data_IF_687469375608
#
_entry.id   IF_687469375608
#
_cell.length_a   1.000
_cell.length_b   1.000
_cell.length_c   1.000
_cell.angle_alpha   90.00
_cell.angle_beta   90.00
_cell.angle_gamma   90.00
#
_symmetry.space_group_name_H-M   'P 1'
#
loop_
_entity.id
_entity.type
_entity.pdbx_description
1 polymer ?
#
# COMPACT_ATOMS: atom_id res chain seq x y z
N UNK A 1 28.06 -14.48 20.58
CA UNK A 1 27.27 -14.63 19.20
C UNK A 1 26.67 -15.75 19.45
N UNK A 2 24.89 -15.68 18.90
CA UNK A 2 24.23 -17.20 18.91
C UNK A 2 24.43 -17.77 17.72
N UNK A 3 24.60 -19.14 17.71
CA UNK A 3 24.93 -19.63 16.51
C UNK A 3 23.88 -19.98 15.79
N UNK A 4 22.53 -19.40 16.24
CA UNK A 4 21.19 -19.87 15.61
C UNK A 4 20.90 -18.75 14.91
N UNK A 5 21.77 -17.41 15.02
CA UNK A 5 21.56 -16.15 14.63
C UNK A 5 22.43 -16.22 13.27
N UNK A 6 23.34 -16.84 13.51
CA UNK A 6 24.61 -16.78 12.60
C UNK A 6 24.29 -17.60 12.01
N UNK A 7 23.62 -19.04 11.90
CA UNK A 7 23.32 -19.98 10.89
C UNK A 7 22.15 -19.63 9.96
N UNK A 8 20.81 -18.85 10.30
CA UNK A 8 20.16 -17.98 9.94
C UNK A 8 20.82 -17.02 9.02
N UNK A 9 21.93 -16.02 9.55
CA UNK A 9 21.97 -15.12 8.55
C UNK A 9 23.16 -15.51 7.38
N UNK A 10 23.57 -16.81 7.36
CA UNK A 10 24.02 -17.84 6.53
C UNK A 10 23.32 -18.31 5.13
N UNK A 11 22.02 -18.85 5.86
CA UNK A 11 20.90 -19.22 5.25
C UNK A 11 20.31 -17.83 4.39
N UNK A 12 19.43 -16.71 5.19
CA UNK A 12 19.09 -15.57 4.55
C UNK A 12 19.75 -15.05 3.37
N UNK A 13 21.56 -14.77 3.63
CA UNK A 13 22.30 -14.35 2.51
C UNK A 13 22.46 -15.26 1.40
N UNK A 14 22.53 -16.69 1.64
CA UNK A 14 22.51 -17.04 0.03
C UNK A 14 21.27 -17.66 -0.60
N UNK A 15 19.79 -17.05 0.19
CA UNK A 15 18.39 -16.80 -0.77
C UNK A 15 18.21 -15.37 -0.67
N UNK A 16 19.21 -14.59 -0.59
CA UNK A 16 19.10 -13.19 -0.53
C UNK A 16 18.37 -12.54 -1.66
N UNK A 17 18.71 -13.00 -3.05
CA UNK A 17 18.13 -12.55 -3.92
C UNK A 17 16.66 -13.56 -4.55
N UNK A 18 16.26 -14.53 -3.52
CA UNK A 18 14.82 -14.66 -3.50
C UNK A 18 14.11 -14.11 -3.05
N UNK A 19 14.59 -13.61 -1.65
CA UNK A 19 13.48 -12.77 -1.47
C UNK A 19 13.02 -11.07 -2.04
N UNK A 20 14.67 -10.69 -2.75
CA UNK A 20 14.50 -9.44 -3.73
C UNK A 20 13.21 -9.69 -4.75
N UNK A 21 13.12 -11.02 -5.37
CA UNK A 21 12.68 -11.29 -6.52
C UNK A 21 11.45 -11.92 -6.22
N UNK A 22 11.03 -12.36 -4.88
CA UNK A 22 9.58 -12.02 -4.84
C UNK A 22 8.88 -10.98 -4.48
N UNK A 23 9.45 -10.33 -3.85
CA UNK A 23 9.38 -8.34 -3.61
C UNK A 23 9.35 -8.16 -4.96
N UNK A 24 9.78 -8.12 -5.84
CA UNK A 24 9.86 -7.69 -7.23
C UNK A 24 8.54 -8.20 -8.25
N UNK A 25 8.59 -9.36 -8.18
CA UNK A 25 7.03 -10.28 -8.47
C UNK A 25 5.93 -9.77 -8.02
N UNK A 26 5.92 -9.38 -6.63
CA UNK A 26 5.08 -8.52 -6.17
C UNK A 26 4.76 -6.94 -6.28
N UNK A 27 5.55 -6.50 -6.34
CA UNK A 27 5.57 -4.71 -7.08
C UNK A 27 5.07 -4.56 -8.24
N UNK A 28 5.12 -5.63 -9.22
CA UNK A 28 5.00 -6.02 -10.55
C UNK A 28 3.56 -6.16 -10.58
N UNK A 29 2.94 -7.12 -10.06
CA UNK A 29 1.50 -7.33 -10.02
C UNK A 29 0.97 -6.42 -9.36
N UNK A 30 1.45 -5.44 -8.29
CA UNK A 30 0.39 -4.15 -7.34
C UNK A 30 0.61 -2.88 -8.49
N UNK A 31 1.80 -2.73 -9.26
CA UNK A 31 1.98 -1.29 -10.21
C UNK A 31 1.28 -1.84 -11.37
N UNK A 32 1.04 -2.84 -11.95
CA UNK A 32 -0.09 -3.33 -13.09
C UNK A 32 -1.00 -3.43 -12.78
N UNK A 33 -2.07 -3.14 -11.81
CA UNK A 33 -3.37 -3.27 -11.20
C UNK A 33 -3.72 -2.08 -10.70
N UNK A 34 -3.27 -1.65 -10.19
CA UNK A 34 -3.17 -0.11 -9.33
C UNK A 34 -3.70 1.20 -10.48
N UNK A 35 -2.59 0.69 -11.21
CA UNK A 35 -2.21 1.64 -12.83
C UNK A 35 -3.44 1.79 -13.22
N UNK A 36 -4.10 0.07 -13.90
CA UNK A 36 -5.50 -0.37 -14.51
C UNK A 36 -6.78 0.43 -13.91
N UNK A 37 -6.41 0.07 -12.53
CA UNK A 37 -7.62 0.91 -11.89
C UNK A 37 -7.34 2.03 -11.09
N UNK A 38 -6.40 3.20 -12.30
CA UNK A 38 -6.19 4.49 -11.92
C UNK A 38 -5.81 5.48 -10.68
N UNK A 39 -5.46 3.95 -10.15
CA UNK A 39 -4.60 4.88 -9.05
C UNK A 39 -3.29 5.11 -8.88
N UNK A 40 -3.31 6.73 -8.94
CA UNK A 40 -1.70 7.04 -8.70
C UNK A 40 -0.76 6.45 -7.46
N UNK A 41 0.48 6.18 -7.74
CA UNK A 41 1.36 5.44 -6.78
C UNK A 41 2.63 5.16 -7.32
N UNK A 42 3.61 5.42 -6.52
CA UNK A 42 4.68 4.85 -6.66
C UNK A 42 4.83 3.52 -5.84
N UNK A 43 5.57 2.40 -6.70
CA UNK A 43 5.20 0.91 -6.00
C UNK A 43 7.16 0.77 -5.72
N UNK A 44 7.69 0.08 -4.62
CA UNK A 44 8.87 -0.04 -4.64
C UNK A 44 9.37 -1.18 -3.70
N UNK A 45 10.06 -2.40 -4.24
CA UNK A 45 10.65 -3.50 -3.54
C UNK A 45 11.76 -3.56 -2.82
N UNK A 46 11.82 -4.20 -2.15
CA UNK A 46 13.35 -4.49 -1.58
C UNK A 46 13.36 -5.83 -0.49
N UNK A 47 14.58 -6.52 -0.44
CA UNK A 47 14.65 -7.66 0.26
C UNK A 47 15.09 -6.79 1.91
N UNK A 48 14.92 -7.04 2.74
CA UNK A 48 15.62 -6.81 3.62
C UNK A 48 16.98 -6.85 3.75
N UNK A 49 17.64 -5.70 4.25
CA UNK A 49 19.62 -5.33 4.14
C UNK A 49 19.67 -6.40 5.27
N UNK A 50 20.91 -7.19 5.19
CA UNK A 50 21.50 -8.40 5.71
C UNK A 50 22.09 -7.40 7.34
N UNK A 51 22.70 -6.39 7.03
CA UNK A 51 23.06 -5.93 8.53
C UNK A 51 21.83 -5.17 9.33
N UNK A 52 20.59 -5.16 8.79
CA UNK A 52 19.95 -4.41 9.71
C UNK A 52 18.85 -5.59 10.06
N UNK A 53 18.76 -6.88 9.16
CA UNK A 53 18.12 -7.85 9.68
C UNK A 53 19.37 -8.57 10.79
N UNK A 54 20.61 -8.54 10.95
CA UNK A 54 21.14 -9.19 11.94
C UNK A 54 20.59 -8.06 13.66
N UNK A 55 20.74 -6.78 13.34
CA UNK A 55 20.22 -5.84 14.43
C UNK A 55 18.99 -6.11 14.61
N UNK A 56 18.28 -6.56 14.03
CA UNK A 56 16.75 -6.38 14.11
C UNK A 56 16.61 -7.72 15.31
N UNK A 57 16.94 -8.97 14.57
CA UNK A 57 17.06 -10.30 15.47
C UNK A 57 17.60 -10.52 16.84
N UNK A 58 19.19 -9.83 16.73
CA UNK A 58 19.72 -9.56 17.51
C UNK A 58 19.43 -9.08 19.38
N UNK A 59 18.43 -7.90 18.91
CA UNK A 59 17.63 -6.86 19.41
C UNK A 59 16.53 -8.35 20.23
N UNK A 60 15.75 -8.86 18.70
CA UNK A 60 14.42 -9.84 19.38
C UNK A 60 14.99 -10.73 20.07
N UNK A 61 16.26 -11.48 20.26
CA UNK A 61 16.32 -12.71 20.21
C UNK A 61 16.92 -12.31 21.80
N UNK A 62 17.30 -11.24 22.54
CA UNK A 62 17.47 -11.00 23.59
C UNK A 62 16.12 -11.18 24.56
N UNK A 63 15.09 -10.58 24.16
CA UNK A 63 13.46 -11.21 24.37
C UNK A 63 13.06 -12.93 24.09
N UNK A 64 13.15 -13.24 22.81
CA UNK A 64 12.41 -14.58 23.07
C UNK A 64 13.01 -15.89 22.84
N UNK A 65 14.63 -15.67 22.54
CA UNK A 65 15.53 -16.87 23.14
C UNK A 65 15.41 -18.00 21.58
N UNK A 66 15.87 -17.33 20.92
CA UNK A 66 15.26 -18.37 19.49
C UNK A 66 16.00 -19.42 19.50
N UNK A 67 15.08 -20.63 19.36
CA UNK A 67 15.60 -21.95 19.95
C UNK A 67 16.39 -22.21 18.98
N UNK A 68 15.89 -22.53 16.91
CA UNK A 68 16.41 -22.79 16.22
C UNK A 68 16.45 -21.66 15.21
N UNK A 69 16.52 -22.12 13.89
CA UNK A 69 16.35 -21.27 12.98
C UNK A 69 15.04 -20.76 12.35
N UNK A 70 14.29 -22.13 12.17
CA UNK A 70 13.25 -21.79 11.82
C UNK A 70 12.06 -21.08 12.68
N UNK A 71 12.40 -20.76 13.77
CA UNK A 71 11.87 -19.84 15.00
C UNK A 71 12.38 -17.85 13.92
N UNK A 72 12.98 -17.97 13.78
CA UNK A 72 13.44 -16.69 13.22
C UNK A 72 12.85 -16.46 12.19
N UNK A 73 12.64 -17.65 11.27
CA UNK A 73 11.68 -17.13 9.73
C UNK A 73 10.33 -16.91 9.93
N UNK A 74 10.35 -17.67 10.76
CA UNK A 74 8.34 -17.79 11.44
C UNK A 74 8.14 -16.26 11.54
N UNK A 75 9.32 -16.15 12.79
CA UNK A 75 8.58 -14.25 13.54
C UNK A 75 9.51 -13.20 12.77
N UNK A 76 10.26 -12.80 11.32
CA UNK A 76 10.55 -12.54 10.47
C UNK A 76 10.00 -12.06 9.90
N UNK A 77 8.77 -11.62 9.35
CA UNK A 77 7.89 -11.51 8.54
C UNK A 77 8.15 -10.46 7.23
N UNK A 78 9.09 -9.76 7.45
CA UNK A 78 9.53 -8.55 6.50
C UNK A 78 10.63 -9.18 5.80
N UNK A 79 10.96 -9.99 5.60
CA UNK A 79 12.18 -10.17 4.36
C UNK A 79 12.32 -9.84 3.28
N UNK A 80 10.89 -9.73 2.62
CA UNK A 80 10.62 -9.33 1.32
C UNK A 80 9.96 -8.17 1.75
N UNK A 81 9.86 -7.34 1.31
CA UNK A 81 8.96 -5.87 1.59
C UNK A 81 8.73 -5.05 0.23
N UNK A 82 7.63 -4.95 0.03
CA UNK A 82 6.84 -3.86 -0.67
C UNK A 82 6.25 -2.60 -0.10
N UNK A 83 6.37 -0.94 -0.59
CA UNK A 83 5.90 -0.14 -0.17
C UNK A 83 5.31 0.55 -1.26
N UNK A 84 3.74 0.86 -1.11
CA UNK A 84 3.15 1.39 -2.04
C UNK A 84 2.90 3.23 -1.80
N UNK A 85 3.44 3.95 -2.30
CA UNK A 85 3.20 5.17 -2.34
C UNK A 85 2.46 6.11 -2.64
N UNK A 86 0.94 5.99 -2.06
CA UNK A 86 -0.17 6.85 -2.92
C UNK A 86 -0.14 8.21 -2.83
N UNK A 87 -0.65 8.68 -4.10
CA UNK A 87 -0.29 10.37 -4.37
C UNK A 87 -1.31 10.93 -3.37
N UNK A 88 -2.39 10.43 -3.57
CA UNK A 88 -3.62 10.91 -2.60
C UNK A 88 -3.79 10.11 -1.87
N UNK A 89 -4.10 10.45 -0.26
CA UNK A 89 -4.62 9.43 0.93
C UNK A 89 -6.13 8.75 0.78
N UNK A 90 -7.15 9.26 -0.04
CA UNK A 90 -8.33 8.71 -0.43
C UNK A 90 -8.13 7.79 -0.95
N UNK A 91 -7.35 7.64 -1.59
CA UNK A 91 -6.73 6.36 -2.57
C UNK A 91 -6.89 4.87 -1.69
N UNK A 92 -6.48 4.83 -0.82
CA UNK A 92 -6.12 3.75 0.50
C UNK A 92 -7.54 2.82 0.26
N UNK A 93 -8.90 2.88 0.19
CA UNK A 93 -9.58 1.48 0.09
C UNK A 93 -9.23 1.05 -1.58
N UNK A 94 -9.38 1.58 -2.50
CA UNK A 94 -8.97 1.14 -3.55
C UNK A 94 -7.70 0.08 -3.76
N UNK A 95 -6.65 0.65 -2.97
CA UNK A 95 -5.65 0.16 -2.65
C UNK A 95 -5.63 -1.18 -2.07
N UNK A 96 -6.53 -1.08 -0.57
CA UNK A 96 -6.86 -2.44 0.05
C UNK A 96 -7.45 -3.48 -0.82
N UNK A 97 -8.75 -2.88 -1.24
CA UNK A 97 -9.41 -4.11 -3.00
C UNK A 97 -8.02 -4.74 -3.84
N UNK A 98 -7.17 -3.24 -4.02
CA UNK A 98 -6.41 -4.41 -5.14
C UNK A 98 -5.69 -5.65 -4.55
N UNK A 99 -4.88 -4.98 -3.08
CA UNK A 99 -4.06 -6.09 -2.32
C UNK A 99 -5.14 -7.52 -1.99
N UNK A 100 -6.23 -7.05 -0.99
CA UNK A 100 -6.93 -8.36 -1.03
C UNK A 100 -7.45 -9.19 -2.32
N UNK A 101 -7.64 -8.22 -3.74
CA UNK A 101 -8.06 -9.31 -5.05
C UNK A 101 -6.55 -10.02 -5.03
N UNK A 102 -5.82 -9.92 -5.15
CA UNK A 102 -4.29 -10.46 -5.91
C UNK A 102 -3.91 -11.23 -4.66
N UNK A 103 -3.98 -10.84 -3.69
CA UNK A 103 -3.12 -11.87 -2.90
C UNK A 103 -3.72 -12.43 -1.33
N UNK A 104 -3.08 -13.25 -0.84
CA UNK A 104 -4.00 -13.79 0.55
C UNK A 104 -3.82 -13.14 1.63
N UNK A 105 -4.11 -12.76 2.17
CA UNK A 105 -3.86 -11.81 3.32
C UNK A 105 -3.79 -12.41 4.69
N UNK A 106 -3.13 -12.48 5.85
CA UNK A 106 -2.65 -13.12 6.28
C UNK A 106 -2.64 -12.23 7.76
N UNK A 107 -3.08 -11.10 7.61
CA UNK A 107 -2.68 -9.92 8.81
C UNK A 107 -2.20 -8.60 8.18
N UNK A 108 -3.67 -7.87 8.29
CA UNK A 108 -3.45 -5.94 8.43
C UNK A 108 -3.11 -5.81 9.77
N UNK A 109 -2.28 -4.64 9.94
CA UNK A 109 -2.02 -3.42 10.90
C UNK A 109 -1.94 -2.03 10.25
N UNK A 110 -3.09 -1.57 10.59
CA UNK A 110 -3.39 0.06 10.94
C UNK A 110 -2.39 1.06 11.78
N UNK A 111 -1.95 1.93 11.44
CA UNK A 111 -1.09 3.07 11.83
C UNK A 111 -2.14 4.37 11.72
N UNK A 112 -2.19 4.95 13.06
CA UNK A 112 -1.30 4.44 14.46
C UNK A 112 -2.21 3.71 15.18
N UNK A 113 -1.58 2.87 16.33
CA UNK A 113 -2.65 1.88 16.29
C UNK A 113 -3.04 2.24 17.68
N UNK A 114 -4.43 1.69 17.94
CA UNK A 114 -5.46 2.47 18.97
C UNK A 114 -4.56 2.27 20.84
N UNK A 115 -3.25 2.19 20.31
CA UNK A 115 -2.85 1.77 21.84
C UNK A 115 -2.46 3.22 22.77
N UNK A 116 -3.39 3.56 23.51
CA UNK A 116 -3.24 5.07 24.36
C UNK A 116 -1.90 4.50 25.01
N UNK A 117 -1.01 5.37 23.75
CA UNK A 117 0.71 5.33 24.35
C UNK A 117 0.56 6.39 25.55
N UNK A 118 0.53 6.18 26.86
CA UNK A 118 1.56 6.96 27.86
C UNK A 118 2.52 7.02 27.63
N UNK A 119 3.08 8.20 27.80
CA UNK A 119 4.81 8.16 27.33
C UNK A 119 5.20 7.80 28.45
N UNK A 120 6.61 6.93 28.35
CA UNK A 120 7.08 6.66 29.80
C UNK A 120 7.98 7.87 30.26
N UNK A 121 8.03 8.15 31.84
CA UNK A 121 8.46 9.11 31.87
C UNK A 121 10.27 9.63 31.60
N UNK A 122 9.70 10.85 31.42
CA UNK A 122 11.27 11.37 30.46
C UNK A 122 11.39 11.52 28.77
N UNK A 123 10.13 10.25 28.08
CA UNK A 123 10.11 10.72 26.43
C UNK A 123 9.34 11.76 26.00
N UNK A 124 9.66 12.38 25.00
CA UNK A 124 9.12 13.40 24.35
C UNK A 124 7.13 12.42 24.31
N UNK A 125 6.48 12.95 24.61
CA UNK A 125 5.21 13.37 24.35
C UNK A 125 4.61 14.46 22.79
N UNK A 126 4.47 13.11 21.92
CA UNK A 126 4.67 13.44 20.40
C UNK A 126 2.62 14.56 20.86
N UNK A 127 3.07 15.44 19.78
CA UNK A 127 1.74 16.32 19.38
C UNK A 127 0.94 16.18 18.32
N UNK A 128 2.12 15.57 17.61
CA UNK A 128 1.20 14.71 16.31
C UNK A 128 0.65 13.05 15.80
N UNK A 129 -0.30 12.48 15.15
CA UNK A 129 -0.15 11.13 15.29
C UNK A 129 0.93 10.52 14.30
N UNK A 130 1.83 10.68 14.64
CA UNK A 130 2.94 10.21 13.56
C UNK A 130 2.58 9.38 12.63
N UNK A 131 2.92 8.29 12.77
CA UNK A 131 2.99 7.37 11.52
C UNK A 131 1.24 6.84 11.21
N UNK A 132 1.08 7.37 9.88
CA UNK A 132 -0.39 6.60 9.04
C UNK A 132 -0.29 5.91 8.12
N UNK A 133 -0.06 4.46 8.21
CA UNK A 133 0.06 3.41 7.16
C UNK A 133 -0.72 2.55 7.49
N UNK A 134 -0.75 1.31 6.47
CA UNK A 134 -1.38 0.33 6.21
C UNK A 134 -0.55 -0.64 6.22
N UNK A 135 0.10 -1.80 7.25
CA UNK A 135 0.81 -2.91 6.80
C UNK A 135 0.17 -4.08 6.25
N UNK A 136 0.09 -4.93 5.45
CA UNK A 136 -0.16 -6.33 5.23
C UNK A 136 0.90 -7.26 5.01
N UNK A 137 0.63 -8.38 5.71
CA UNK A 137 1.32 -9.52 5.60
C UNK A 137 0.46 -10.37 4.36
N UNK A 138 1.02 -10.21 3.74
CA UNK A 138 0.44 -11.03 2.13
C UNK A 138 1.25 -12.53 1.78
N UNK A 139 0.27 -13.55 0.83
CA UNK A 139 1.03 -14.42 0.26
C UNK A 139 0.27 -14.51 -0.83
N UNK A 140 1.56 -14.72 -2.63
CA UNK A 140 0.68 -14.91 -4.03
C UNK A 140 -0.66 -15.95 -3.76
N UNK A 141 -1.38 -15.29 -4.58
CA UNK A 141 -2.44 -16.38 -4.99
C UNK A 141 -1.75 -17.67 -6.18
N UNK A 142 -1.29 -18.65 -6.43
CA UNK A 142 -1.10 -19.30 -7.31
C UNK A 142 0.28 -20.52 -7.29
N UNK A 143 1.14 -20.92 -8.34
CA UNK A 143 1.19 -22.15 -8.78
C UNK A 143 2.46 -22.64 -8.35
N UNK A 144 3.58 -21.68 -7.79
CA UNK A 144 4.82 -22.21 -6.74
C UNK A 144 4.72 -22.48 -5.58
N UNK A 145 4.81 -24.07 -5.32
CA UNK A 145 4.78 -24.14 -3.83
C UNK A 145 5.49 -23.46 -2.53
N UNK A 146 7.02 -22.93 -3.48
CA UNK A 146 7.66 -21.89 -2.60
C UNK A 146 7.11 -20.14 -2.63
N UNK A 147 6.67 -19.59 -3.25
CA UNK A 147 5.68 -18.25 -3.48
C UNK A 147 5.00 -18.22 -2.11
N UNK A 148 4.69 -19.30 -2.26
CA UNK A 148 3.07 -19.64 -1.19
C UNK A 148 3.73 -19.39 0.24
N UNK A 149 5.09 -19.64 0.67
CA UNK A 149 5.87 -20.10 1.57
C UNK A 149 6.33 -19.25 2.13
N UNK A 150 6.32 -17.82 1.73
CA UNK A 150 7.29 -17.18 2.47
C UNK A 150 6.01 -16.13 2.25
N UNK A 151 6.13 -15.43 3.12
CA UNK A 151 5.33 -13.56 3.29
C UNK A 151 5.58 -12.89 2.66
N UNK A 152 4.86 -11.81 2.26
CA UNK A 152 5.87 -10.40 1.81
C UNK A 152 5.14 -9.26 2.92
N UNK A 153 5.73 -8.46 2.70
CA UNK A 153 4.77 -7.29 3.75
C UNK A 153 4.73 -6.48 3.31
N UNK A 154 3.82 -5.90 2.54
CA UNK A 154 3.27 -4.66 1.55
C UNK A 154 2.75 -3.35 2.68
N UNK A 155 3.61 -2.66 2.57
CA UNK A 155 3.39 -0.91 3.18
C UNK A 155 2.80 -0.17 3.04
N UNK A 156 1.49 0.30 2.71
CA UNK A 156 0.61 1.59 2.22
C UNK A 156 0.65 2.80 3.16
N UNK A 157 1.45 3.98 2.06
CA UNK A 157 1.29 5.08 2.89
C UNK A 157 1.18 6.16 2.18
N UNK A 158 1.17 7.66 2.52
CA UNK A 158 1.10 8.57 1.25
C UNK A 158 2.44 8.81 0.94
N UNK A 159 2.85 9.10 -0.05
CA UNK A 159 3.89 9.91 -0.51
C UNK A 159 5.00 10.56 0.60
N UNK A 160 3.96 11.74 0.97
CA UNK A 160 4.56 12.33 2.35
C UNK A 160 5.03 11.97 3.53
N UNK A 161 4.62 10.73 3.80
CA UNK A 161 4.39 9.87 5.01
C UNK A 161 5.23 8.91 4.89
N UNK A 162 5.85 8.43 3.68
CA UNK A 162 7.21 7.97 3.17
C UNK A 162 7.96 8.19 3.64
N UNK A 163 8.17 9.35 2.89
CA UNK A 163 9.10 10.81 3.19
C UNK A 163 9.49 10.77 4.37
N UNK A 164 8.72 11.16 5.12
CA UNK A 164 8.63 11.41 6.80
C UNK A 164 9.31 10.13 7.46
N UNK A 165 8.54 9.36 7.28
CA UNK A 165 9.12 7.68 8.08
C UNK A 165 10.13 7.21 7.85
N UNK A 166 10.77 7.75 6.86
CA UNK A 166 12.28 7.36 6.39
C UNK A 166 12.76 8.42 7.28
N UNK A 167 13.00 9.31 7.18
CA UNK A 167 13.70 10.38 7.94
C UNK A 167 13.20 9.74 9.32
N UNK A 168 12.83 9.55 10.12
CA UNK A 168 12.29 9.78 11.28
C UNK A 168 12.89 7.71 11.63
N UNK A 169 12.85 6.69 10.70
CA UNK A 169 13.45 5.96 11.38
C UNK A 169 14.99 5.60 11.31
N UNK A 170 15.39 6.46 10.05
CA UNK A 170 17.00 7.07 10.03
C UNK A 170 17.06 7.29 11.02
N UNK A 171 17.16 8.67 11.61
CA UNK A 171 17.20 9.32 13.42
C UNK A 171 17.08 8.62 14.13
N UNK A 172 15.78 7.94 14.68
CA UNK A 172 15.51 6.88 15.34
C UNK A 172 16.83 5.95 16.19
N UNK A 173 16.54 5.05 14.47
CA UNK A 173 17.34 4.13 14.62
C UNK A 173 19.15 3.87 14.29
N UNK A 174 19.43 5.54 13.92
CA UNK A 174 20.82 5.41 13.59
C UNK A 174 21.47 6.64 14.03
N UNK A 175 21.34 6.38 15.83
CA UNK A 175 22.17 7.30 16.31
C UNK A 175 23.80 7.26 16.26
N UNK A 176 24.05 7.20 15.40
CA UNK A 176 25.45 7.08 15.43
C UNK A 176 26.71 8.13 16.21
N UNK A 177 25.78 8.98 16.92
CA UNK A 177 25.99 10.25 17.30
C UNK A 177 25.43 10.65 18.57
N UNK A 178 24.58 9.34 19.44
CA UNK A 178 23.68 9.26 20.64
C UNK A 178 22.52 9.66 20.11
N UNK A 179 21.48 9.36 21.41
CA UNK A 179 20.45 9.59 21.38
C UNK A 179 19.33 10.98 21.24
N UNK A 180 18.62 11.09 20.22
CA UNK A 180 18.15 12.20 20.04
C UNK A 180 17.77 13.11 20.70
N UNK A 181 18.03 14.77 20.53
CA UNK A 181 17.76 15.30 21.64
C UNK A 181 16.15 16.03 21.68
N UNK A 182 15.70 16.59 23.46
CA UNK A 182 14.33 16.64 22.79
C UNK A 182 13.93 17.95 21.53
N UNK A 183 14.92 18.78 21.59
CA UNK A 183 14.86 19.85 20.27
C UNK A 183 14.51 18.80 18.89
N UNK A 184 15.45 17.84 18.23
CA UNK A 184 15.21 16.97 17.48
C UNK A 184 14.24 16.41 17.12
N UNK A 185 13.23 16.02 18.40
CA UNK A 185 12.20 15.01 18.44
C UNK A 185 11.26 16.40 18.28
N UNK A 186 11.11 17.20 18.72
CA UNK A 186 9.94 18.42 18.82
C UNK A 186 10.19 18.74 17.09
N UNK A 187 11.27 18.86 16.26
CA UNK A 187 11.21 18.94 14.87
C UNK A 187 11.01 18.06 14.33
N UNK A 188 11.04 17.07 14.80
CA UNK A 188 10.63 15.66 14.22
C UNK A 188 9.11 15.52 13.85
N UNK A 189 8.52 16.11 15.14
CA UNK A 189 6.82 16.13 15.36
C UNK A 189 6.54 17.32 14.77
N UNK A 190 7.25 18.24 14.54
CA UNK A 190 6.64 20.00 13.61
C UNK A 190 6.17 19.23 12.62
N UNK A 191 7.49 18.19 11.54
CA UNK A 191 7.43 18.00 10.09
C UNK A 191 6.35 16.85 10.11
N UNK A 192 6.18 16.25 10.75
CA UNK A 192 4.86 15.29 11.52
C UNK A 192 3.94 16.18 11.10
N UNK A 193 3.40 16.76 11.59
CA UNK A 193 2.27 18.07 11.60
C UNK A 193 2.24 18.22 10.15
N UNK A 194 3.26 19.14 9.54
CA UNK A 194 3.33 19.85 7.95
C UNK A 194 2.52 18.37 7.27
N UNK A 195 3.49 17.44 7.66
CA UNK A 195 3.23 16.41 6.44
C UNK A 195 1.64 15.77 6.54
N UNK A 196 1.17 16.03 7.81
CA UNK A 196 -0.52 15.96 8.26
C UNK A 196 -0.99 16.62 7.50
N UNK A 197 -0.99 18.32 7.41
CA UNK A 197 -1.12 19.34 6.91
C UNK A 197 -1.20 18.91 5.48
N UNK A 198 -0.29 18.53 4.47
CA UNK A 198 -0.04 18.62 3.24
C UNK A 198 -1.11 17.37 2.68
N UNK A 199 -1.06 16.11 3.78
CA UNK A 199 -1.99 14.69 3.10
C UNK A 199 -3.12 15.13 2.93
N UNK A 200 -4.04 16.27 4.18
CA UNK A 200 -5.23 16.81 4.06
C UNK A 200 -5.33 17.62 2.91
N UNK A 201 -4.77 18.94 2.48
CA UNK A 201 -4.65 19.34 1.16
C UNK A 201 -4.42 18.67 0.09
N UNK A 202 -3.89 17.55 0.34
CA UNK A 202 -3.85 16.95 -1.04
C UNK A 202 -5.05 15.68 -1.17
N UNK A 203 -5.62 15.68 -0.15
CA UNK A 203 -7.01 15.12 -0.40
C UNK A 203 -8.71 16.35 -1.17
N UNK A 204 -8.35 17.31 -0.34
CA UNK A 204 -8.85 18.25 -0.42
C UNK A 204 -8.94 19.22 -1.96
N UNK A 205 -7.73 18.58 -2.47
CA UNK A 205 -7.74 18.65 -4.14
C UNK A 205 -7.84 17.75 -4.48
N UNK A 206 -7.70 16.67 -4.45
CA UNK A 206 -8.24 15.93 -5.09
C UNK A 206 -10.07 15.79 -5.22
N UNK A 207 -10.44 15.93 -3.96
CA UNK A 207 -12.26 16.81 -3.99
C UNK A 207 -12.60 17.99 -5.08
N UNK A 208 -12.02 18.72 -5.22
CA UNK A 208 -11.51 19.67 -6.08
C UNK A 208 -11.75 18.99 -7.44
N UNK A 209 -10.65 18.88 -7.36
CA UNK A 209 -10.43 17.70 -9.27
C UNK A 209 -11.57 16.92 -9.52
N UNK A 210 -12.35 16.23 -8.67
CA UNK A 210 -13.02 15.39 -8.89
C UNK A 210 -14.77 16.20 -9.11
N UNK A 211 -14.93 17.38 -7.96
CA UNK A 211 -15.70 18.60 -8.77
C UNK A 211 -16.08 18.79 -9.97
N UNK A 212 -13.98 19.44 -10.49
CA UNK A 212 -14.39 19.96 -12.27
C UNK A 212 -15.15 18.69 -13.11
N UNK A 213 -14.86 17.22 -12.97
CA UNK A 213 -15.05 16.16 -13.81
C UNK A 213 -16.94 16.14 -13.60
N UNK A 214 -17.71 17.15 -12.68
CA UNK A 214 -18.90 16.99 -13.00
C UNK A 214 -19.56 17.98 -13.93
N UNK A 215 -18.97 19.07 -14.30
CA UNK A 215 -19.40 19.79 -15.35
C UNK A 215 -19.96 18.96 -16.62
N UNK A 216 -21.21 19.38 -16.91
CA UNK A 216 -21.65 18.28 -18.21
C UNK A 216 -21.00 18.52 -19.44
N UNK A 217 -19.61 19.55 -19.98
CA UNK A 217 -19.15 19.73 -21.25
C UNK A 217 -17.79 19.16 -20.79
N UNK A 218 -17.56 18.29 -19.64
CA UNK A 218 -15.81 17.70 -19.29
C UNK A 218 -15.69 16.94 -19.99
N UNK A 219 -14.40 17.14 -20.30
CA UNK A 219 -13.99 15.98 -21.73
C UNK A 219 -12.92 14.96 -20.46
N UNK A 220 -12.77 13.99 -20.41
CA UNK A 220 -12.03 12.66 -19.99
C UNK A 220 -10.68 13.02 -20.77
N UNK A 221 -9.75 13.70 -20.00
CA UNK A 221 -8.47 13.92 -20.80
C UNK A 221 -7.73 12.34 -20.88
N UNK A 222 -7.41 11.77 -19.30
CA UNK A 222 -6.96 10.44 -19.81
C UNK A 222 -7.72 9.24 -18.24
N UNK A 223 -7.46 8.06 -18.33
CA UNK A 223 -8.11 6.93 -17.54
C UNK A 223 -8.16 7.43 -16.12
N UNK A 224 -6.92 8.59 -15.45
CA UNK A 224 -7.87 8.94 -14.07
C UNK A 224 -8.90 9.81 -14.09
N UNK A 225 -8.96 10.86 -14.81
CA UNK A 225 -10.39 11.44 -14.89
C UNK A 225 -11.71 10.75 -15.20
N UNK A 226 -11.33 9.64 -16.13
CA UNK A 226 -13.00 8.58 -16.21
C UNK A 226 -12.99 7.73 -15.00
N UNK A 227 -11.57 7.28 -13.92
CA UNK A 227 -11.87 6.29 -12.87
C UNK A 227 -12.70 7.58 -12.25
N UNK A 228 -11.83 8.93 -11.50
CA UNK A 228 -12.13 9.69 -10.49
C UNK A 228 -13.82 9.73 -10.81
N UNK A 229 -14.47 9.77 -11.96
CA UNK A 229 -15.83 10.03 -12.46
C UNK A 229 -16.85 8.94 -12.15
N UNK A 230 -16.40 7.56 -12.42
CA UNK A 230 -17.21 6.07 -11.81
C UNK A 230 -17.08 6.35 -9.92
N UNK A 231 -15.84 6.67 -9.78
CA UNK A 231 -16.14 6.42 -8.30
C UNK A 231 -16.78 7.50 -7.39
N UNK A 232 -16.91 8.44 -8.57
CA UNK A 232 -17.76 9.78 -7.74
C UNK A 232 -19.47 9.19 -7.94
N UNK A 233 -19.90 8.67 -8.99
CA UNK A 233 -21.11 7.89 -9.04
C UNK A 233 -21.45 7.51 -8.10
N UNK A 234 -21.01 6.98 -6.99
CA UNK A 234 -21.38 6.60 -5.71
C UNK A 234 -22.07 5.00 -5.56
N UNK A 235 -21.23 3.57 -5.70
CA UNK A 235 -22.26 2.10 -5.29
C UNK A 235 -23.02 2.06 -5.71
N UNK A 236 -23.55 2.48 -6.78
CA UNK A 236 -24.81 1.85 -7.73
C UNK A 236 -24.38 0.88 -9.28
N UNK A 237 -23.38 1.72 -9.57
CA UNK A 237 -22.29 1.08 -10.50
C UNK A 237 -21.53 -0.40 -10.19
N UNK A 238 -20.88 -1.50 -10.44
CA UNK A 238 -20.28 -2.08 -10.18
C UNK A 238 -18.85 -1.69 -10.94
N UNK A 239 -17.96 -1.32 -10.41
CA UNK A 239 -16.46 -0.47 -10.79
C UNK A 239 -15.49 -2.07 -10.26
N UNK A 240 -15.65 -2.59 -10.19
CA UNK A 240 -15.13 -3.70 -9.40
C UNK A 240 -14.12 -4.68 -10.72
N UNK A 241 -13.08 -5.21 -10.95
CA UNK A 241 -13.07 -5.50 -11.74
C UNK A 241 -12.52 -4.04 -12.77
N UNK A 242 -12.95 -3.69 -13.12
CA UNK A 242 -12.66 -2.49 -13.89
C UNK A 242 -11.85 -2.04 -14.51
N UNK A 243 -10.92 -2.42 -15.98
CA UNK A 243 -9.98 -1.91 -16.23
C UNK A 243 -10.11 -0.62 -16.70
N UNK A 244 -9.91 0.50 -15.95
CA UNK A 244 -10.37 1.86 -16.55
C UNK A 244 -9.30 2.22 -17.64
N UNK A 245 -7.63 1.91 -17.86
CA UNK A 245 -7.18 2.23 -18.89
C UNK A 245 -7.59 1.71 -20.14
N UNK A 246 -8.40 0.45 -20.37
CA UNK A 246 -8.41 -0.16 -21.42
C UNK A 246 -10.19 1.01 -21.57
N UNK A 247 -10.54 0.78 -20.81
CA UNK A 247 -11.77 1.93 -21.35
C UNK A 247 -12.13 3.11 -21.53
N UNK A 248 -10.74 3.77 -21.09
CA UNK A 248 -10.44 5.15 -21.71
C UNK A 248 -9.93 4.90 -23.56
N UNK A 249 -9.06 3.78 -23.48
CA UNK A 249 -8.85 3.78 -24.85
C UNK A 249 -9.60 3.54 -25.69
N UNK A 250 -10.72 2.69 -25.36
CA UNK A 250 -11.79 2.62 -26.25
C UNK A 250 -12.69 3.51 -26.44
N UNK A 251 -13.22 4.36 -25.30
CA UNK A 251 -14.15 5.26 -25.21
C UNK A 251 -13.63 6.98 -26.03
N UNK A 252 -12.14 6.76 -26.03
CA UNK A 252 -11.43 7.54 -27.37
C UNK A 252 -10.99 7.32 -28.28
N UNK A 253 -10.75 5.95 -28.55
CA UNK A 253 -10.90 5.44 -30.50
C UNK A 253 -12.59 5.34 -30.97
N UNK A 254 -13.45 5.56 -30.18
CA UNK A 254 -14.89 5.73 -30.74
C UNK A 254 -15.10 7.27 -30.51
N UNK A 255 -14.31 8.49 -29.92
CA UNK A 255 -14.85 9.79 -29.99
C UNK A 255 -15.44 10.23 -28.47
N UNK A 256 -15.69 9.30 -27.57
CA UNK A 256 -17.17 9.54 -26.88
C UNK A 256 -16.26 9.78 -25.67
N UNK A 257 -15.26 10.21 -25.91
CA UNK A 257 -14.72 10.92 -23.83
C UNK A 257 -15.37 12.29 -23.17
N UNK A 258 -16.92 12.27 -23.61
CA UNK A 258 -17.17 13.74 -23.36
C UNK A 258 -18.31 12.85 -21.87
N UNK A 259 -18.52 13.97 -20.64
CA UNK A 259 -19.15 13.53 -19.76
C UNK A 259 -21.13 13.17 -20.40
N UNK A 260 -20.75 13.81 -21.19
CA UNK A 260 -22.49 13.77 -21.73
C UNK A 260 -22.89 12.29 -22.54
N UNK A 261 -21.95 11.65 -22.51
CA UNK A 261 -21.71 10.38 -23.54
C UNK A 261 -21.75 9.34 -22.54
N UNK A 262 -21.26 10.06 -21.36
CA UNK A 262 -21.07 8.29 -20.16
C UNK A 262 -22.46 8.68 -19.13
N UNK A 263 -22.87 9.87 -19.29
CA UNK A 263 -24.47 10.18 -18.39
C UNK A 263 -25.09 8.76 -18.65
N UNK A 264 -25.35 8.61 -20.15
CA UNK A 264 -26.48 7.42 -20.64
C UNK A 264 -25.81 6.29 -20.34
N UNK A 265 -24.69 6.15 -20.37
CA UNK A 265 -23.81 4.77 -19.81
C UNK A 265 -24.20 4.58 -18.07
N UNK A 266 -23.67 5.26 -17.52
CA UNK A 266 -24.02 5.38 -15.93
C UNK A 266 -25.20 5.28 -15.87
N UNK A 267 -26.49 5.43 -16.04
CA UNK A 267 -27.85 5.93 -16.30
C UNK A 267 -28.80 4.31 -16.56
N UNK A 268 -28.08 4.07 -17.74
CA UNK A 268 -27.86 2.45 -17.96
C UNK A 268 -27.33 1.53 -17.25
N UNK A 269 -26.08 1.38 -16.43
CA UNK A 269 -25.70 0.59 -15.87
C UNK A 269 -26.63 0.59 -14.67
N UNK A 270 -27.02 1.75 -13.91
CA UNK A 270 -27.33 2.00 -12.67
C UNK A 270 -29.02 1.31 -12.74
N UNK A 271 -29.61 1.11 -14.48
CA UNK A 271 -31.43 0.82 -14.44
C UNK A 271 -30.77 -1.01 -14.18
N UNK A 272 -29.95 -1.28 -14.78
CA UNK A 272 -29.86 -2.84 -15.01
C UNK A 272 -28.62 -3.30 -14.23
N UNK A 273 -28.31 -2.74 -13.19
CA UNK A 273 -27.59 -3.71 -11.99
C UNK A 273 -27.31 -4.65 -11.35
N UNK A 274 -28.52 -5.56 -11.13
CA UNK A 274 -28.91 -6.65 -10.69
C UNK A 274 -28.16 -7.95 -12.22
N UNK A 275 -28.81 -7.30 -13.08
CA UNK A 275 -28.57 -8.23 -14.26
C UNK A 275 -27.24 -8.19 -14.63
N UNK A 276 -26.45 -6.97 -14.63
CA UNK A 276 -24.97 -6.81 -14.59
C UNK A 276 -24.17 -7.46 -13.80
N UNK A 277 -24.25 -7.44 -12.59
CA UNK A 277 -24.39 -8.26 -11.37
C UNK A 277 -24.24 -9.78 -11.73
N UNK A 278 -25.60 -10.46 -12.04
CA UNK A 278 -25.14 -11.73 -12.31
C UNK A 278 -24.85 -12.40 -13.53
N UNK A 279 -24.32 -11.42 -14.30
CA UNK A 279 -23.34 -11.66 -15.46
C UNK A 279 -22.09 -11.83 -15.23
N UNK A 280 -21.79 -10.77 -14.30
CA UNK A 280 -20.26 -10.87 -13.61
C UNK A 280 -20.04 -11.47 -12.98
N UNK A 281 -20.73 -12.12 -12.19
CA UNK A 281 -20.38 -13.35 -10.97
C UNK A 281 -20.45 -14.57 -11.73
N UNK A 282 -21.53 -14.67 -13.24
CA UNK A 282 -21.08 -15.70 -14.13
C UNK A 282 -19.93 -16.34 -14.66
N UNK A 283 -19.30 -14.91 -14.86
CA UNK A 283 -18.10 -14.67 -15.57
C UNK A 283 -16.58 -15.30 -14.78
N UNK A 284 -16.97 -14.67 -13.70
CA UNK A 284 -15.86 -14.81 -12.26
C UNK A 284 -15.84 -16.56 -12.27
N UNK A 285 -17.07 -17.19 -12.24
CA UNK A 285 -17.70 -18.41 -11.94
C UNK A 285 -16.26 -19.20 -12.96
N UNK A 286 -16.37 -18.86 -14.01
CA UNK A 286 -15.63 -19.36 -15.43
C UNK A 286 -14.36 -18.69 -15.86
N UNK A 287 -13.99 -18.15 -14.87
CA UNK A 287 -12.03 -17.73 -14.81
C UNK A 287 -12.17 -16.59 -16.23
N UNK A 288 -13.10 -15.84 -16.86
CA UNK A 288 -12.61 -15.80 -18.07
C UNK A 288 -12.24 -13.80 -17.59
N UNK A 289 -12.01 -13.39 -16.34
CA UNK A 289 -11.71 -11.98 -15.98
C UNK A 289 -10.31 -12.16 -15.96
#
# INVERSE_FOLDING_TARGET
MSKVIDEFMGRYNKEYDFYFNLAKQVEGELEKHLRDSGVRCIVSSRAKSPDRLRVKITGRNAEKCYQDVDAVFEDIVDLSGVRVAIYFPDNMAEVDKVIRDLFTVEKEKKFPEDKGQTPSPGEYEKVFSGYKARHYRVRMKGETRYSQLHPVEIQVASVLMHAWSEVEHDLVYKPFQGNLSREEHMILDEINGLVLAGNLALERLQQAGRSRTEAQNYEFKNHYDLTSYFINQNSSIMTEGLNFRSLFRILKGINRTKRSDLIKLTDFMKRNKEHLESIYNRMDVFGVV
#
